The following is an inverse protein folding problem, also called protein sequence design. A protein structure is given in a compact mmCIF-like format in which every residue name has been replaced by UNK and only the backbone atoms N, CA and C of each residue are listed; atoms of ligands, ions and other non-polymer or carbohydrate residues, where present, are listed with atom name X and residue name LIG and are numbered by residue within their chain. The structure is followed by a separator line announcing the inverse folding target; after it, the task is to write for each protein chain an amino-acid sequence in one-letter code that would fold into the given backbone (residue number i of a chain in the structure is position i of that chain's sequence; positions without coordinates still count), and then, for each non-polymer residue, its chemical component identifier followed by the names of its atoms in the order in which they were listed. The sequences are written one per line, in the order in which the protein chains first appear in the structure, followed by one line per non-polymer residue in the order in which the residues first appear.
data_IF_520193891274
#
_entry.id   IF_520193891274
#
_cell.length_a   1.000
_cell.length_b   1.000
_cell.length_c   1.000
_cell.angle_alpha   90.00
_cell.angle_beta   90.00
_cell.angle_gamma   90.00
#
_symmetry.space_group_name_H-M   'P 1'
#
loop_
_entity.id
_entity.type
_entity.pdbx_description
1 polymer ?
#
# COMPACT_ATOMS: atom_id res chain seq x y z
N UNK A 1 -31.27 43.96 -29.95
CA UNK A 1 -30.18 44.72 -28.56
C UNK A 1 -29.22 43.72 -28.45
N UNK A 2 -27.88 44.53 -29.03
CA UNK A 2 -27.07 43.41 -29.10
C UNK A 2 -26.27 43.25 -27.58
N UNK A 3 -26.00 42.26 -26.56
CA UNK A 3 -26.13 42.32 -25.52
C UNK A 3 -24.44 42.86 -25.48
N UNK A 4 -24.51 43.92 -24.82
CA UNK A 4 -23.06 44.54 -24.50
C UNK A 4 -22.63 43.95 -23.13
N UNK A 5 -20.88 43.48 -23.26
CA UNK A 5 -21.02 43.35 -21.70
C UNK A 5 -20.74 43.90 -21.14
N UNK A 6 -20.27 45.03 -21.24
CA UNK A 6 -20.10 46.01 -20.29
C UNK A 6 -21.58 46.71 -19.38
N UNK A 7 -22.67 46.52 -20.03
CA UNK A 7 -23.98 46.96 -19.58
C UNK A 7 -25.11 45.63 -19.45
N UNK A 8 -24.62 44.37 -19.20
CA UNK A 8 -25.33 43.18 -18.53
C UNK A 8 -24.82 43.15 -16.95
N UNK A 9 -26.17 43.14 -16.09
CA UNK A 9 -25.60 43.68 -14.68
C UNK A 9 -24.93 41.87 -14.22
N UNK A 10 -24.86 40.67 -15.10
CA UNK A 10 -24.51 39.68 -14.83
C UNK A 10 -23.44 39.53 -15.48
N UNK A 11 -22.73 40.23 -16.20
CA UNK A 11 -21.34 40.06 -16.81
C UNK A 11 -20.17 39.93 -15.56
N UNK A 12 -20.04 40.66 -14.51
CA UNK A 12 -19.04 40.54 -13.71
C UNK A 12 -18.80 38.96 -13.05
N UNK A 13 -20.28 38.39 -12.71
CA UNK A 13 -20.53 36.98 -11.99
C UNK A 13 -20.42 36.00 -13.36
N UNK A 14 -20.42 36.23 -14.44
CA UNK A 14 -20.20 35.35 -15.33
C UNK A 14 -18.50 35.26 -15.87
N UNK A 15 -17.78 36.28 -15.93
CA UNK A 15 -16.71 36.47 -15.95
C UNK A 15 -16.04 35.42 -14.62
N UNK A 16 -16.12 36.25 -13.20
CA UNK A 16 -15.53 35.56 -12.00
C UNK A 16 -15.68 33.40 -12.89
N UNK A 17 -16.87 33.05 -12.64
CA UNK A 17 -17.07 31.82 -12.89
C UNK A 17 -16.32 31.45 -14.12
N UNK A 18 -16.37 31.99 -14.91
CA UNK A 18 -15.46 31.61 -16.42
C UNK A 18 -13.90 31.44 -15.55
N UNK A 19 -13.07 32.12 -15.05
CA UNK A 19 -12.02 32.57 -14.28
C UNK A 19 -12.07 31.18 -13.26
N UNK A 20 -12.93 31.02 -12.40
CA UNK A 20 -12.94 29.98 -11.36
C UNK A 20 -13.11 28.38 -11.92
N UNK A 21 -13.59 28.63 -12.83
CA UNK A 21 -13.55 27.34 -14.05
C UNK A 21 -11.81 26.91 -15.00
N UNK A 22 -11.58 27.80 -15.06
CA UNK A 22 -10.19 27.38 -15.38
C UNK A 22 -9.02 27.42 -14.34
N UNK A 23 -9.44 28.11 -13.54
CA UNK A 23 -8.39 27.69 -12.58
C UNK A 23 -8.67 26.34 -11.57
N UNK A 24 -9.80 25.91 -11.78
CA UNK A 24 -10.14 24.58 -11.02
C UNK A 24 -9.99 23.76 -12.08
N UNK A 25 -9.13 23.81 -13.62
CA UNK A 25 -9.53 22.84 -14.08
C UNK A 25 -8.15 22.60 -14.52
N UNK A 26 -7.35 23.70 -13.86
CA UNK A 26 -5.53 23.63 -14.00
C UNK A 26 -5.21 22.90 -12.75
N UNK A 27 -5.61 23.47 -11.74
CA UNK A 27 -5.47 22.95 -10.43
C UNK A 27 -5.62 21.61 -10.15
N UNK A 28 -7.12 20.90 -10.65
CA UNK A 28 -7.27 19.46 -10.53
C UNK A 28 -6.57 18.67 -11.56
N UNK A 29 -5.96 19.17 -12.75
CA UNK A 29 -4.91 18.42 -13.57
C UNK A 29 -3.67 18.51 -13.00
N UNK A 30 -3.01 19.47 -12.20
CA UNK A 30 -1.51 19.84 -11.51
C UNK A 30 -1.14 19.36 -10.42
N UNK A 31 -2.16 20.48 -9.13
CA UNK A 31 -2.06 20.30 -8.30
C UNK A 31 -2.35 18.98 -7.17
N UNK A 32 -3.90 18.76 -7.32
CA UNK A 32 -4.43 17.74 -7.37
C UNK A 32 -3.96 16.27 -6.69
N UNK A 33 -3.67 15.81 -8.41
CA UNK A 33 -3.50 14.66 -8.80
C UNK A 33 -1.71 14.81 -7.98
N UNK A 34 -0.51 15.73 -8.24
CA UNK A 34 0.74 15.12 -7.46
C UNK A 34 0.87 15.11 -6.42
N UNK A 35 -0.17 16.06 -5.60
CA UNK A 35 -0.38 15.94 -3.89
C UNK A 35 -1.00 14.64 -3.68
N UNK A 36 -1.78 14.10 -4.34
CA UNK A 36 -2.26 12.42 -4.66
C UNK A 36 -1.18 11.75 -4.49
N UNK A 37 -0.38 11.58 -5.50
CA UNK A 37 0.44 11.22 -5.59
C UNK A 37 1.79 11.23 -4.78
N UNK A 38 2.01 12.28 -4.19
CA UNK A 38 3.05 12.22 -2.83
C UNK A 38 2.41 11.77 -1.68
N UNK A 39 1.36 11.63 -1.40
CA UNK A 39 0.59 10.98 -0.63
C UNK A 39 0.87 9.64 -0.37
N UNK A 40 0.41 8.74 -1.41
CA UNK A 40 0.73 7.99 -2.11
C UNK A 40 2.00 7.49 -1.14
N UNK A 41 3.06 7.80 -2.11
CA UNK A 41 4.38 7.57 -2.54
C UNK A 41 4.41 7.68 -0.48
N UNK A 42 4.28 8.62 0.15
CA UNK A 42 4.75 8.76 1.87
C UNK A 42 4.25 7.52 2.42
N UNK A 43 2.74 7.40 2.35
CA UNK A 43 2.16 6.30 2.70
C UNK A 43 2.40 5.00 2.53
N UNK A 44 2.82 4.97 1.46
CA UNK A 44 3.12 3.86 0.76
C UNK A 44 4.68 3.63 1.24
N UNK A 45 5.89 4.21 1.56
CA UNK A 45 6.88 4.14 2.25
C UNK A 45 6.69 3.73 3.70
N UNK A 46 5.97 4.36 4.14
CA UNK A 46 5.81 4.21 5.66
C UNK A 46 4.73 3.05 5.85
N UNK A 47 4.12 2.03 4.92
CA UNK A 47 3.43 0.86 5.03
C UNK A 47 4.32 0.18 4.69
N UNK A 48 5.41 0.21 3.54
CA UNK A 48 6.34 -0.96 3.88
C UNK A 48 7.32 -1.27 4.96
N UNK A 49 7.87 -0.10 5.48
CA UNK A 49 8.73 0.18 6.62
C UNK A 49 7.84 -0.66 7.59
N UNK A 50 6.83 -0.12 7.95
CA UNK A 50 6.29 -0.97 9.22
C UNK A 50 5.82 -2.61 8.10
N UNK A 51 4.78 -2.57 7.69
CA UNK A 51 4.53 -4.38 7.43
C UNK A 51 6.41 -5.24 7.45
N UNK A 52 7.54 -4.63 6.93
CA UNK A 52 8.81 -5.47 7.28
C UNK A 52 9.40 -5.41 8.73
N UNK A 53 8.63 -4.54 9.64
CA UNK A 53 9.34 -4.64 11.03
C UNK A 53 8.41 -5.44 11.72
N UNK A 54 7.12 -5.89 11.46
CA UNK A 54 5.74 -6.27 11.76
C UNK A 54 6.40 -7.73 11.35
N UNK A 55 6.58 -8.17 10.32
CA UNK A 55 7.24 -9.24 9.94
C UNK A 55 8.80 -10.04 10.21
N UNK A 56 9.51 -8.75 10.40
CA UNK A 56 10.21 -9.47 11.41
C UNK A 56 10.31 -9.57 12.50
N UNK A 57 9.37 -9.03 13.36
CA UNK A 57 9.19 -9.66 14.69
C UNK A 57 8.41 -10.77 14.82
N UNK A 58 7.23 -10.97 14.04
CA UNK A 58 6.50 -11.89 13.60
C UNK A 58 7.74 -13.42 13.64
N UNK A 59 8.85 -12.82 12.83
CA UNK A 59 9.48 -14.04 12.60
C UNK A 59 10.44 -14.77 13.92
N UNK A 60 10.90 -13.18 14.31
CA UNK A 60 11.67 -13.52 15.84
C UNK A 60 10.84 -14.34 16.65
N UNK A 61 9.57 -13.83 17.02
CA UNK A 61 8.76 -14.35 17.88
C UNK A 61 7.80 -16.16 17.34
N UNK A 62 8.02 -16.32 16.35
CA UNK A 62 7.66 -17.30 15.69
C UNK A 62 8.67 -18.41 16.53
N UNK A 63 10.28 -17.93 15.98
CA UNK A 63 11.55 -18.46 15.61
C UNK A 63 11.60 -18.76 17.52
N UNK A 64 11.34 -18.08 18.63
CA UNK A 64 11.73 -17.98 19.49
C UNK A 64 10.85 -18.78 20.40
N UNK A 65 9.50 -18.34 20.00
CA UNK A 65 8.55 -19.37 20.68
C UNK A 65 8.28 -21.29 20.23
N UNK A 66 8.77 -21.44 18.80
CA UNK A 66 9.26 -23.15 18.46
C UNK A 66 10.66 -23.45 19.15
N UNK A 67 11.48 -22.82 19.64
CA UNK A 67 12.25 -22.75 20.16
C UNK A 67 12.35 -23.51 21.91
N UNK A 68 11.33 -22.61 22.45
CA UNK A 68 10.91 -22.59 23.93
C UNK A 68 9.89 -24.34 24.15
N UNK A 69 9.27 -24.33 22.72
CA UNK A 69 8.05 -25.08 23.37
C UNK A 69 8.44 -27.03 22.73
N UNK A 70 10.15 -26.64 22.04
CA UNK A 70 10.63 -28.01 21.60
C UNK A 70 12.06 -28.48 22.67
N UNK A 71 12.42 -27.37 23.51
CA UNK A 71 13.18 -27.46 24.78
C UNK A 71 12.51 -28.26 25.55
N UNK A 72 11.09 -28.54 25.37
CA UNK A 72 10.43 -28.88 26.58
C UNK A 72 10.58 -30.70 26.18
N UNK A 73 10.91 -31.24 25.10
CA UNK A 73 10.66 -32.28 24.35
C UNK A 73 12.44 -33.27 24.15
N UNK A 74 13.15 -31.65 23.73
CA UNK A 74 14.26 -32.06 22.99
C UNK A 74 15.45 -31.58 23.65
N UNK A 75 16.77 -32.21 23.77
CA UNK A 75 17.88 -31.30 23.82
C UNK A 75 17.99 -30.00 23.10
N UNK A 76 18.21 -28.89 23.92
CA UNK A 76 18.21 -27.32 22.90
C UNK A 76 18.99 -27.62 21.85
N UNK A 77 20.07 -28.64 21.71
CA UNK A 77 21.07 -28.08 20.48
C UNK A 77 20.08 -28.46 19.41
N UNK A 78 18.88 -30.04 19.59
CA UNK A 78 18.01 -30.25 18.55
C UNK A 78 16.85 -29.43 18.17
N UNK A 79 15.96 -28.60 19.32
CA UNK A 79 15.47 -27.89 19.31
C UNK A 79 15.57 -26.92 17.92
N UNK A 80 16.84 -26.22 17.82
CA UNK A 80 17.25 -25.32 17.23
C UNK A 80 17.25 -25.32 15.71
N UNK A 81 17.91 -26.61 15.33
CA UNK A 81 18.14 -26.98 13.62
C UNK A 81 16.36 -27.87 13.59
N UNK A 82 15.82 -27.93 14.40
CA UNK A 82 14.04 -28.42 14.01
C UNK A 82 13.29 -27.10 13.81
N UNK A 83 13.26 -26.17 14.63
CA UNK A 83 12.47 -24.87 14.73
C UNK A 83 13.33 -24.01 13.13
N UNK A 84 14.23 -24.54 12.71
CA UNK A 84 14.55 -23.62 11.81
C UNK A 84 14.18 -24.55 10.21
N UNK A 85 14.01 -26.02 10.33
CA UNK A 85 13.37 -26.96 9.79
C UNK A 85 12.31 -26.71 9.02
N UNK A 86 11.48 -26.48 10.41
CA UNK A 86 9.69 -26.11 10.43
C UNK A 86 9.44 -24.86 9.80
N UNK A 87 9.99 -23.70 10.10
CA UNK A 87 10.28 -22.31 9.58
C UNK A 87 10.49 -22.26 8.24
N UNK A 88 11.59 -23.06 7.48
CA UNK A 88 12.00 -23.35 6.20
C UNK A 88 11.04 -23.70 5.43
N UNK A 89 10.09 -25.14 5.66
CA UNK A 89 9.13 -25.83 5.56
C UNK A 89 7.83 -25.00 5.20
N UNK A 90 7.12 -23.72 6.50
CA UNK A 90 6.56 -23.37 6.26
C UNK A 90 6.53 -21.94 5.18
N UNK A 91 7.99 -21.57 4.87
CA UNK A 91 8.29 -20.65 3.61
C UNK A 91 7.80 -20.79 2.48
N UNK A 92 8.42 -22.06 2.27
CA UNK A 92 8.52 -22.92 1.37
C UNK A 92 7.07 -23.16 0.80
N UNK A 93 5.95 -23.41 1.40
CA UNK A 93 4.58 -23.65 1.95
C UNK A 93 4.22 -22.71 0.95
N UNK A 94 3.85 -21.75 1.34
CA UNK A 94 3.45 -20.00 1.66
C UNK A 94 3.98 -19.67 0.56
N UNK A 95 5.24 -19.79 -0.44
CA UNK A 95 5.53 -18.91 -1.39
C UNK A 95 5.24 -20.20 -2.78
N UNK A 96 5.17 -21.50 -3.13
CA UNK A 96 4.17 -22.29 -3.62
C UNK A 96 3.22 -21.72 -3.37
N UNK A 97 2.33 -21.92 -2.84
CA UNK A 97 0.93 -21.32 -2.45
C UNK A 97 0.36 -19.94 -3.16
N UNK A 98 1.42 -18.87 -3.07
CA UNK A 98 1.61 -17.49 -3.58
C UNK A 98 2.02 -17.95 -5.18
N UNK A 99 2.65 -18.53 -5.29
CA UNK A 99 2.72 -18.95 -6.88
C UNK A 99 1.87 -19.51 -7.49
N UNK A 100 1.19 -20.39 -7.02
CA UNK A 100 0.17 -20.93 -7.00
C UNK A 100 -1.41 -19.87 -7.61
N UNK A 101 -1.21 -19.09 -7.06
CA UNK A 101 -2.30 -17.67 -7.62
C UNK A 101 -2.05 -16.62 -8.45
N UNK A 102 -0.16 -17.22 -9.27
CA UNK A 102 0.40 -15.94 -10.21
C UNK A 102 -0.30 -16.30 -11.33
N UNK A 103 -1.43 -17.49 -11.89
CA UNK A 103 -1.85 -17.87 -13.31
C UNK A 103 -3.46 -17.32 -12.94
N UNK A 104 -3.67 -16.08 -13.80
CA UNK A 104 -5.01 -15.79 -13.62
C UNK A 104 -5.80 -16.93 -14.46
N UNK A 105 -6.79 -17.93 -13.85
CA UNK A 105 -7.73 -18.74 -14.80
C UNK A 105 -8.13 -17.97 -16.06
N UNK A 106 -7.42 -18.16 -17.04
CA UNK A 106 -8.34 -17.80 -18.57
C UNK A 106 -9.60 -17.99 -18.12
N UNK A 107 -11.08 -17.68 -18.25
CA UNK A 107 -11.92 -17.86 -17.65
C UNK A 107 -12.54 -17.78 -19.15
N UNK A 108 -12.74 -19.04 -19.91
CA UNK A 108 -13.59 -19.50 -20.96
C UNK A 108 -15.22 -19.12 -20.95
#
# INVERSE_FOLDING_TARGET
MISNPFTDPRWARKTVEAIDRWVDFISDKTTRPIANLVRLVVFGVIAVVATITIIVLALIGISRALNELLDIWLTRQDAVWISYFILSFVFVVIGAWLMRRRYPSKQN
#
